data_IF_019424623840
#
_entry.id   IF_019424623840
#
_cell.length_a   1.000
_cell.length_b   1.000
_cell.length_c   1.000
_cell.angle_alpha   90.00
_cell.angle_beta   90.00
_cell.angle_gamma   90.00
#
_symmetry.space_group_name_H-M   'P 1'
#
loop_
_entity.id
_entity.type
_entity.pdbx_description
1 polymer ?
#
# COMPACT_ATOMS: atom_id res chain seq x y z
N UNK A 1 16.71 10.34 -9.65
CA UNK A 1 15.22 9.73 -9.27
C UNK A 1 15.43 9.49 -7.98
N UNK A 2 16.29 9.12 -7.36
CA UNK A 2 15.80 8.87 -5.81
C UNK A 2 15.41 9.89 -5.09
N UNK A 3 15.85 11.21 -5.08
CA UNK A 3 15.62 12.09 -4.39
C UNK A 3 14.13 12.71 -4.87
N UNK A 4 13.07 12.45 -5.97
CA UNK A 4 11.88 12.56 -5.94
C UNK A 4 11.19 12.06 -5.43
N UNK A 5 11.26 10.45 -4.69
CA UNK A 5 10.72 9.82 -4.38
C UNK A 5 10.03 10.00 -2.75
N UNK A 6 11.15 11.08 -2.25
CA UNK A 6 10.88 11.29 -0.92
C UNK A 6 10.26 12.17 -0.62
N UNK A 7 10.08 12.89 -1.76
CA UNK A 7 9.18 14.54 -2.12
C UNK A 7 8.03 14.24 -2.26
N UNK A 8 7.29 12.93 -2.69
CA UNK A 8 5.76 12.42 -3.10
C UNK A 8 5.50 11.55 -1.88
N UNK A 9 5.66 11.02 -0.87
CA UNK A 9 5.42 10.47 0.34
C UNK A 9 6.05 10.39 1.39
N UNK A 10 5.93 11.69 1.86
CA UNK A 10 6.69 12.74 2.57
C UNK A 10 5.67 11.46 3.95
N UNK A 11 6.23 10.64 4.96
CA UNK A 11 5.21 10.78 6.10
C UNK A 11 5.30 11.98 6.96
N UNK A 12 4.96 12.25 7.92
CA UNK A 12 5.21 13.84 8.60
C UNK A 12 6.64 13.43 9.51
N UNK A 13 6.86 14.31 9.61
CA UNK A 13 8.23 14.76 10.35
C UNK A 13 8.79 13.74 11.35
N UNK A 14 8.10 13.10 12.23
CA UNK A 14 7.87 12.54 12.97
C UNK A 14 8.52 11.16 12.57
N UNK A 15 7.86 10.30 11.42
CA UNK A 15 8.06 9.36 10.63
C UNK A 15 8.89 9.30 9.60
N UNK A 16 9.66 10.66 9.55
CA UNK A 16 11.19 11.14 8.52
C UNK A 16 12.34 10.16 9.35
N UNK A 17 12.56 10.68 10.69
CA UNK A 17 13.26 10.13 11.58
C UNK A 17 13.02 8.54 12.24
N UNK A 18 11.71 8.08 11.98
CA UNK A 18 11.54 6.27 12.22
C UNK A 18 11.06 5.54 11.15
N UNK A 19 12.07 4.55 10.80
CA UNK A 19 12.14 3.37 9.95
C UNK A 19 10.65 3.16 9.51
N UNK A 20 9.68 3.47 9.51
CA UNK A 20 8.24 2.97 9.29
C UNK A 20 8.67 1.98 8.27
N UNK A 21 8.51 0.77 8.31
CA UNK A 21 8.48 -0.60 7.14
C UNK A 21 7.59 0.15 6.50
N UNK A 22 6.02 0.17 6.28
CA UNK A 22 5.11 0.47 5.44
C UNK A 22 5.72 1.25 4.29
N UNK A 23 6.26 2.46 4.65
CA UNK A 23 7.29 3.45 3.46
C UNK A 23 8.22 2.05 2.91
N UNK A 24 8.61 1.38 3.05
CA UNK A 24 9.68 0.45 2.01
C UNK A 24 8.77 -0.28 1.17
N UNK A 25 7.20 -1.07 1.81
CA UNK A 25 6.57 -1.56 1.06
C UNK A 25 5.70 -0.47 -0.36
N UNK A 26 5.77 0.06 0.64
CA UNK A 26 4.68 1.45 -0.26
C UNK A 26 6.28 1.84 -1.80
N UNK A 27 7.39 1.93 -1.51
CA UNK A 27 8.78 2.35 -2.25
C UNK A 27 8.25 0.91 -2.82
N UNK A 28 8.09 -0.55 -3.14
CA UNK A 28 8.04 -1.33 -3.70
C UNK A 28 7.14 -1.05 -5.00
N UNK A 29 5.72 -0.69 -4.48
CA UNK A 29 4.32 -0.73 -5.55
C UNK A 29 4.69 1.00 -6.44
N UNK A 30 5.25 1.97 -5.75
CA UNK A 30 5.55 2.87 -6.42
C UNK A 30 6.13 2.80 -7.56
N UNK A 31 7.50 1.63 -7.32
CA UNK A 31 8.42 1.44 -8.25
C UNK A 31 8.16 0.50 -9.02
N UNK A 32 6.57 -0.09 -9.47
CA UNK A 32 6.26 -1.20 -10.29
C UNK A 32 6.90 -1.51 -11.37
N UNK A 33 6.98 -0.18 -11.97
CA UNK A 33 7.79 -0.69 -13.06
C UNK A 33 9.09 -0.48 -13.61
N UNK A 34 9.54 -0.44 -12.66
CA UNK A 34 10.95 -1.41 -12.33
C UNK A 34 11.34 -2.34 -12.18
N UNK A 35 10.13 -3.37 -11.38
CA UNK A 35 10.48 -4.81 -11.56
C UNK A 35 10.56 -5.36 -12.76
N UNK A 36 11.71 -6.41 -12.54
CA UNK A 36 11.91 -7.07 -14.14
C UNK A 36 11.10 -7.91 -14.63
N UNK A 37 10.37 -8.81 -13.61
CA UNK A 37 9.04 -9.64 -13.97
C UNK A 37 7.70 -8.83 -14.13
N UNK A 38 7.77 -7.63 -14.55
CA UNK A 38 6.70 -6.55 -14.46
C UNK A 38 5.34 -6.85 -15.37
N UNK A 39 5.80 -7.50 -16.99
CA UNK A 39 4.95 -8.30 -18.10
C UNK A 39 4.08 -9.45 -17.64
N UNK A 40 4.58 -10.02 -16.46
CA UNK A 40 3.72 -11.40 -15.73
C UNK A 40 2.87 -10.80 -14.88
N UNK A 41 3.00 -9.59 -14.35
CA UNK A 41 1.67 -9.43 -13.47
C UNK A 41 1.48 -7.93 -13.48
N UNK A 42 1.04 -7.70 -15.28
CA UNK A 42 0.41 -6.47 -15.86
C UNK A 42 -0.76 -7.02 -16.69
N UNK A 43 -1.59 -8.07 -16.43
CA UNK A 43 -2.51 -8.92 -16.87
C UNK A 43 -3.61 -8.60 -16.73
N UNK A 44 -4.44 -9.09 -17.69
CA UNK A 44 -6.32 -8.92 -17.72
C UNK A 44 -6.46 -9.22 -15.92
N UNK A 45 -7.57 -8.73 -15.65
CA UNK A 45 -8.24 -8.73 -14.34
C UNK A 45 -8.66 -10.51 -14.44
N UNK A 46 -8.43 -10.91 -13.05
CA UNK A 46 -8.77 -12.35 -12.33
C UNK A 46 -10.16 -12.25 -11.91
N UNK A 47 -10.42 -10.75 -11.44
CA UNK A 47 -11.93 -10.40 -10.69
C UNK A 47 -12.60 -9.66 -11.76
N UNK A 48 -12.94 -10.58 -13.31
CA UNK A 48 -13.61 -9.78 -14.10
C UNK A 48 -15.10 -9.19 -14.09
N UNK A 49 -15.42 -9.65 -12.63
CA UNK A 49 -16.97 -9.01 -12.28
C UNK A 49 -16.99 -7.66 -11.81
N UNK A 50 -15.43 -7.21 -11.27
CA UNK A 50 -15.04 -6.01 -10.47
C UNK A 50 -14.05 -4.74 -10.91
N UNK A 51 -13.76 -5.69 -11.72
CA UNK A 51 -12.40 -4.59 -12.57
C UNK A 51 -13.15 -4.81 -14.04
N UNK A 52 -13.30 -3.66 -14.82
CA UNK A 52 -13.54 -3.14 -16.42
C UNK A 52 -12.62 -3.11 -17.21
N UNK A 53 -11.23 -2.96 -16.42
CA UNK A 53 -9.97 -2.70 -17.72
C UNK A 53 -9.24 -3.96 -18.35
N UNK A 54 -8.95 -3.85 -19.54
CA UNK A 54 -8.36 -4.69 -20.35
C UNK A 54 -6.94 -5.23 -19.24
N UNK A 55 -6.72 -4.77 -18.64
CA UNK A 55 -5.30 -4.82 -18.01
C UNK A 55 -5.24 -4.77 -16.41
N UNK A 56 -4.81 -5.00 -15.62
CA UNK A 56 -4.71 -4.70 -14.44
C UNK A 56 -3.14 -4.49 -13.83
N UNK A 57 -2.69 -3.90 -12.33
CA UNK A 57 -1.66 -4.05 -11.62
C UNK A 57 -1.99 -4.75 -11.25
N UNK A 58 -1.10 -6.10 -10.90
CA UNK A 58 -1.50 -7.22 -10.01
C UNK A 58 -0.54 -7.06 -8.80
N UNK A 59 -0.66 -6.76 -7.64
CA UNK A 59 0.08 -6.52 -6.34
C UNK A 59 -0.50 -7.63 -5.21
N UNK A 60 0.84 -8.90 -4.84
CA UNK A 60 0.32 -9.56 -3.80
C UNK A 60 -0.32 -9.30 -2.45
N UNK A 61 -1.02 -9.59 -1.84
CA UNK A 61 -1.32 -9.57 -0.79
C UNK A 61 -0.27 -9.40 0.50
N UNK A 62 0.77 -10.04 -0.06
CA UNK A 62 1.95 -10.22 1.08
C UNK A 62 2.63 -8.84 0.92
N UNK A 63 2.71 -7.87 0.29
CA UNK A 63 2.60 -6.72 -0.34
C UNK A 63 2.03 -5.76 0.02
N UNK A 64 1.02 -6.10 -0.39
CA UNK A 64 0.10 -4.80 0.45
C UNK A 64 -0.78 -4.72 2.02
N UNK A 65 -0.42 -5.73 2.83
CA UNK A 65 -1.07 -5.78 3.57
C UNK A 65 0.26 -4.89 4.67
N UNK A 66 1.30 -5.25 4.26
CA UNK A 66 2.58 -4.49 4.77
C UNK A 66 2.19 -3.06 4.26
N UNK A 67 1.55 -2.38 3.66
CA UNK A 67 1.41 -0.64 3.48
C UNK A 67 -0.24 -0.58 3.56
N UNK A 68 -1.03 -1.01 4.58
CA UNK A 68 -2.32 -0.81 4.76
C UNK A 68 -2.14 0.75 5.73
N UNK A 69 -3.48 1.39 5.34
CA UNK A 69 -4.03 2.41 6.11
C UNK A 69 -3.95 2.83 7.28
N UNK A 70 -3.53 1.57 7.82
CA UNK A 70 -3.67 1.63 9.28
C UNK A 70 -1.87 1.62 9.92
N UNK A 71 -1.38 1.09 8.76
CA UNK A 71 0.01 1.23 9.62
C UNK A 71 1.12 2.58 8.87
N UNK A 72 0.35 3.75 8.96
CA UNK A 72 0.27 4.85 9.01
C UNK A 72 0.04 5.92 9.74
N UNK A 73 -1.07 5.42 10.46
CA UNK A 73 -1.24 5.79 11.57
C UNK A 73 -0.39 6.52 12.73
N UNK A 74 0.31 6.07 13.22
CA UNK A 74 1.06 6.63 14.15
C UNK A 74 1.84 7.34 13.80
N UNK A 75 2.20 7.55 12.69
CA UNK A 75 3.29 8.12 12.02
C UNK A 75 3.03 9.39 10.98
N UNK A 76 1.73 9.79 10.84
CA UNK A 76 1.52 10.68 9.56
C UNK A 76 1.71 10.11 8.34
N UNK A 77 0.49 10.10 7.44
CA UNK A 77 0.56 10.56 6.05
C UNK A 77 0.72 11.81 5.33
N UNK A 78 1.48 11.96 4.32
CA UNK A 78 1.35 13.64 3.22
C UNK A 78 0.75 13.27 2.49
N UNK A 79 -0.50 13.68 1.79
CA UNK A 79 -0.82 13.67 0.52
C UNK A 79 -0.60 14.96 -0.14
N UNK A 80 0.38 14.46 -1.66
CA UNK A 80 0.17 15.48 -2.30
C UNK A 80 -1.71 15.83 -2.27
N UNK A 81 -1.34 17.29 -3.08
CA UNK A 81 -2.93 17.94 -3.75
C UNK A 81 -3.06 17.47 -5.09
N UNK A 82 -2.61 17.61 -5.40
CA UNK A 82 -2.40 16.97 -7.29
C UNK A 82 -0.68 16.48 -7.67
N UNK A 83 -0.68 15.64 -7.80
CA UNK A 83 0.57 14.85 -8.25
C UNK A 83 1.61 15.48 -9.49
N UNK A 84 0.72 15.83 -10.46
CA UNK A 84 1.39 16.26 -11.77
C UNK A 84 1.62 18.07 -11.02
N UNK A 85 2.08 18.31 -10.51
CA UNK A 85 1.74 19.58 -10.26
C UNK A 85 2.96 20.03 -8.70
N UNK A 86 4.49 20.05 -8.75
CA UNK A 86 5.62 19.85 -8.28
C UNK A 86 5.44 20.60 -6.85
N UNK A 87 4.69 22.03 -6.89
CA UNK A 87 4.41 22.95 -6.35
C UNK A 87 3.42 23.02 -5.30
N UNK A 88 2.89 21.91 -5.43
CA UNK A 88 1.49 21.69 -4.71
C UNK A 88 2.07 21.83 -3.38
N UNK A 89 0.83 21.87 -2.31
CA UNK A 89 1.72 21.30 -1.10
C UNK A 89 1.03 20.35 -0.38
N UNK A 90 1.76 19.37 0.14
CA UNK A 90 1.59 18.44 0.98
C UNK A 90 0.72 18.52 2.01
N UNK A 91 -0.02 17.87 2.28
CA UNK A 91 -1.50 17.93 3.29
C UNK A 91 -1.36 16.58 4.62
N UNK A 92 -1.04 17.02 5.60
CA UNK A 92 -1.45 15.30 6.27
C UNK A 92 -2.98 15.18 6.35
N UNK A 93 -2.90 13.75 6.06
CA UNK A 93 -4.05 13.25 6.31
C UNK A 93 -3.95 12.28 7.31
N UNK A 94 -5.62 11.54 7.55
CA UNK A 94 -5.41 10.22 8.62
C UNK A 94 -5.90 9.15 7.43
N UNK A 95 -5.20 8.15 7.33
CA UNK A 95 -5.44 7.52 6.14
C UNK A 95 -6.19 6.33 6.45
N UNK A 96 -6.60 6.37 7.75
CA UNK A 96 -8.49 5.25 7.75
C UNK A 96 -9.43 6.49 7.26
N UNK A 97 -9.48 7.70 7.35
CA UNK A 97 -10.72 8.19 6.82
C UNK A 97 -10.18 8.59 5.39
N UNK A 98 -9.21 8.49 4.83
CA UNK A 98 -8.86 8.80 3.36
C UNK A 98 -9.36 7.43 2.41
N UNK A 99 -8.81 6.48 2.96
CA UNK A 99 -8.94 4.91 2.88
C UNK A 99 -9.50 4.16 3.62
N UNK A 100 -11.17 4.55 3.90
CA UNK A 100 -11.24 3.73 5.01
C UNK A 100 -11.65 2.48 4.43
N UNK A 101 -11.80 1.06 5.03
CA UNK A 101 -12.58 -0.31 4.78
C UNK A 101 -14.17 -0.21 4.67
N UNK A 102 -14.46 -1.08 3.62
CA UNK A 102 -15.73 -1.21 3.05
C UNK A 102 -16.36 -2.14 4.08
N UNK A 103 -17.89 -2.63 4.02
CA UNK A 103 -18.49 -3.50 4.83
C UNK A 103 -18.53 -4.34 3.32
N UNK A 104 -18.49 -5.58 3.67
CA UNK A 104 -19.32 -6.40 2.42
C UNK A 104 -20.56 -5.99 1.99
N UNK A 105 -20.21 -6.01 0.38
CA UNK A 105 -21.62 -5.58 -0.47
C UNK A 105 -22.31 -3.92 -0.36
N UNK A 106 -20.87 -3.22 -0.11
CA UNK A 106 -20.57 -1.61 -0.51
C UNK A 106 -20.38 -1.14 -1.78
N UNK A 107 -20.38 -0.49 -1.90
CA UNK A 107 -20.05 0.41 -3.28
C UNK A 107 -18.30 1.09 -2.78
N UNK A 108 -17.59 0.94 -3.79
CA UNK A 108 -16.38 1.78 -3.43
C UNK A 108 -16.33 2.71 -4.63
N UNK A 109 -16.60 4.04 -4.14
CA UNK A 109 -16.82 5.33 -4.93
C UNK A 109 -15.93 6.33 -4.82
N UNK A 110 -15.38 7.14 -5.62
CA UNK A 110 -13.91 8.02 -5.15
C UNK A 110 -15.17 9.49 -6.16
N UNK A 111 -15.10 10.35 -5.17
CA UNK A 111 -15.92 11.79 -5.81
C UNK A 111 -14.67 12.54 -5.93
N UNK A 112 -15.26 12.82 -7.57
CA UNK A 112 -13.54 13.46 -8.31
C UNK A 112 -14.22 15.26 -7.50
N UNK A 113 -14.76 15.58 -6.95
CA UNK A 113 -14.90 17.08 -6.82
C UNK A 113 -14.27 16.96 -5.54
N UNK A 114 -14.21 16.18 -4.49
CA UNK A 114 -13.35 16.47 -3.23
C UNK A 114 -12.57 15.41 -2.98
N UNK A 115 -11.95 15.04 -4.10
CA UNK A 115 -11.04 13.90 -4.48
C UNK A 115 -10.76 12.88 -3.18
N UNK A 116 -12.36 12.34 -3.04
CA UNK A 116 -12.28 11.30 -1.47
C UNK A 116 -12.82 10.38 -1.66
N UNK A 117 -12.32 8.88 -1.05
CA UNK A 117 -12.43 7.73 -1.47
C UNK A 117 -14.09 7.46 -0.63
N UNK A 118 -15.34 6.78 -0.58
CA UNK A 118 -15.97 6.83 0.14
C UNK A 118 -16.74 5.03 0.02
N UNK A 119 -17.35 4.65 0.88
CA UNK A 119 -17.72 3.19 0.98
C UNK A 119 -19.26 3.87 1.08
N UNK A 120 -20.03 3.30 0.04
CA UNK A 120 -21.76 3.51 -0.11
C UNK A 120 -22.37 2.26 -0.27
N UNK A 121 -23.72 2.19 0.51
CA UNK A 121 -24.53 1.43 0.40
C UNK A 121 -25.39 0.85 -0.76
N UNK A 122 -25.01 1.88 -1.84
CA UNK A 122 -25.47 1.88 -3.08
C UNK A 122 -24.68 2.26 -4.04
N UNK A 123 -25.19 1.84 -5.91
CA UNK A 123 -24.02 1.85 -6.72
C UNK A 123 -23.15 3.46 -6.32
N UNK A 124 -22.52 3.18 -7.21
CA UNK A 124 -21.90 4.62 -7.44
C UNK A 124 -22.34 5.89 -8.12
N UNK A 125 -22.28 7.21 -8.36
CA UNK A 125 -23.00 7.90 -9.45
C UNK A 125 -21.62 7.58 -10.53
N UNK A 126 -22.03 7.68 -11.70
CA UNK A 126 -21.26 7.75 -13.09
C UNK A 126 -20.02 8.56 -13.14
N UNK A 127 -20.39 9.54 -12.56
CA UNK A 127 -19.02 10.31 -12.11
C UNK A 127 -17.71 9.90 -11.03
N UNK A 128 -18.14 8.97 -10.26
CA UNK A 128 -17.55 8.43 -8.68
C UNK A 128 -16.95 7.09 -8.83
N UNK A 129 -17.21 6.47 -10.07
CA UNK A 129 -16.66 5.25 -10.35
C UNK A 129 -15.47 5.31 -10.77
N UNK A 130 -14.59 4.41 -9.76
CA UNK A 130 -12.88 4.62 -10.10
C UNK A 130 -12.61 3.81 -11.16
N UNK A 131 -11.36 4.68 -12.39
CA UNK A 131 -11.02 4.47 -13.47
C UNK A 131 -10.83 2.88 -13.18
N UNK A 132 -11.79 2.10 -14.40
CA UNK A 132 -11.10 0.49 -14.56
C UNK A 132 -12.06 -0.30 -13.46
N UNK A 133 -12.80 0.20 -12.84
CA UNK A 133 -13.57 -0.67 -11.90
C UNK A 133 -15.29 -0.49 -12.47
N UNK A 134 -16.03 -1.27 -11.96
CA UNK A 134 -17.18 -1.91 -12.63
C UNK A 134 -17.96 -1.36 -11.21
N UNK A 135 -19.26 -0.97 -11.30
CA UNK A 135 -20.22 -0.57 -10.53
C UNK A 135 -21.04 -1.15 -9.91
N UNK A 136 -20.27 -2.48 -9.20
CA UNK A 136 -20.60 -3.21 -8.68
C UNK A 136 -20.17 -3.08 -7.04
N UNK A 137 -21.20 -4.26 -5.81
CA UNK A 137 -20.52 -4.51 -4.57
C UNK A 137 -19.08 -4.99 -4.69
N UNK A 138 -18.45 -4.40 -3.39
CA UNK A 138 -17.38 -5.16 -3.18
C UNK A 138 -17.44 -6.30 -2.35
N UNK A 139 -16.23 -7.19 -2.56
CA UNK A 139 -16.58 -8.51 -1.72
C UNK A 139 -15.11 -8.82 -0.23
N UNK A 140 -15.52 -9.12 0.30
CA UNK A 140 -14.22 -8.83 1.44
C UNK A 140 -13.45 -10.19 1.03
N UNK A 141 -13.98 -11.50 0.66
CA UNK A 141 -13.23 -12.79 0.42
C UNK A 141 -12.43 -12.52 -0.81
N UNK A 142 -12.72 -11.15 -1.78
CA UNK A 142 -11.88 -11.06 -3.27
C UNK A 142 -11.00 -10.09 -2.45
N UNK A 143 -10.82 -9.44 -1.24
CA UNK A 143 -10.04 -8.28 -0.98
C UNK A 143 -10.53 -7.04 -1.63
N UNK A 144 -11.51 -7.11 -2.23
CA UNK A 144 -12.16 -6.05 -3.02
C UNK A 144 -13.12 -4.72 -2.22
N UNK A 145 -12.96 -4.80 -0.71
CA UNK A 145 -13.67 -4.04 -0.15
C UNK A 145 -12.29 -3.50 0.96
N UNK A 146 -11.10 -3.10 0.63
CA UNK A 146 -10.46 -2.90 1.45
C UNK A 146 -9.99 -1.49 1.34
N UNK A 147 -9.20 -0.94 2.17
CA UNK A 147 -9.08 0.63 2.11
C UNK A 147 -7.68 0.64 1.28
N UNK A 148 -6.60 -0.45 2.29
CA UNK A 148 -5.29 -0.49 0.76
C UNK A 148 -5.53 -0.70 -0.55
N UNK A 149 -7.08 -1.48 -1.06
CA UNK A 149 -7.44 -1.23 -2.41
C UNK A 149 -7.20 0.16 -3.23
N UNK A 150 -8.19 1.13 -2.08
CA UNK A 150 -8.39 2.26 -2.33
C UNK A 150 -6.64 3.37 -2.52
N UNK A 151 -6.03 2.96 -1.33
CA UNK A 151 -4.83 3.87 -1.19
C UNK A 151 -3.82 3.52 -2.46
N UNK A 152 -3.96 2.03 -2.99
CA UNK A 152 -3.05 1.87 -4.42
C UNK A 152 -3.92 2.05 -5.53
N UNK A 153 -5.17 2.47 -5.21
CA UNK A 153 -5.84 3.12 -6.56
C UNK A 153 -6.04 4.41 -6.85
N UNK A 154 -5.81 5.44 -5.43
CA UNK A 154 -5.65 6.96 -5.39
C UNK A 154 -4.51 7.01 -6.36
N UNK A 155 -4.27 8.07 -7.83
CA UNK A 155 -3.25 8.37 -8.20
C UNK A 155 -2.64 9.95 -7.37
N UNK A 156 -2.65 10.05 -6.31
CA UNK A 156 -2.14 10.64 -5.38
C UNK A 156 -1.34 10.25 -4.27
N UNK A 157 -1.61 8.89 -4.14
CA UNK A 157 -0.86 7.99 -3.32
C UNK A 157 0.10 7.09 -3.20
N UNK A 158 -0.26 5.56 -3.34
CA UNK A 158 0.42 4.36 -3.57
C UNK A 158 0.72 4.13 -4.78
N UNK A 159 -0.13 4.55 -5.75
CA UNK A 159 -0.64 4.12 -7.26
C UNK A 159 0.90 4.37 -7.97
N UNK A 160 1.42 3.49 -8.68
CA UNK A 160 2.64 3.62 -9.43
C UNK A 160 2.03 4.77 -10.78
N UNK A 161 2.93 5.59 -11.35
CA UNK A 161 2.54 6.95 -11.65
C UNK A 161 2.68 6.32 -13.48
N UNK A 162 3.18 5.65 -13.93
CA UNK A 162 3.70 5.20 -14.88
C UNK A 162 2.26 4.39 -15.40
N UNK A 163 1.33 3.95 -14.05
CA UNK A 163 0.43 2.85 -14.44
C UNK A 163 -1.23 3.47 -13.90
N UNK A 164 -1.45 4.98 -14.00
CA UNK A 164 -2.98 5.71 -13.28
C UNK A 164 -3.64 5.05 -13.96
N UNK A 165 -3.81 5.01 -15.56
CA UNK A 165 -5.05 4.35 -16.21
C UNK A 165 -5.49 3.25 -15.81
N UNK A 166 -4.47 2.07 -14.98
CA UNK A 166 -5.18 0.92 -14.81
C UNK A 166 -5.54 0.85 -13.22
N UNK A 167 -6.52 -0.15 -12.81
CA UNK A 167 -6.73 -0.36 -12.01
C UNK A 167 -5.38 -1.17 -11.10
N UNK A 168 -5.11 -1.00 -9.99
CA UNK A 168 -4.06 -2.17 -9.30
C UNK A 168 -5.51 -3.23 -8.52
N UNK A 169 -5.08 -4.72 -8.97
CA UNK A 169 -5.54 -5.80 -8.29
C UNK A 169 -4.83 -6.08 -6.98
N UNK A 170 -5.43 -6.47 -5.99
CA UNK A 170 -4.72 -7.58 -4.86
C UNK A 170 -5.12 -9.26 -5.42
N UNK A 171 -3.30 -9.48 -5.34
CA UNK A 171 -3.90 -11.00 -5.81
C UNK A 171 -3.38 -11.66 -4.01
N UNK A 172 -4.00 -12.81 -3.66
CA UNK A 172 -3.87 -13.49 -2.54
C UNK A 172 -2.91 -15.20 -3.78
N UNK A 173 -2.26 -14.84 -3.32
CA UNK A 173 -1.13 -15.78 -4.54
C UNK A 173 -1.50 -17.56 -4.12
N UNK A 174 -1.39 -17.58 -2.88
CA UNK A 174 -2.27 -19.08 -1.69
C UNK A 174 -3.25 -19.62 -2.73
N UNK A 175 -4.36 -18.45 -2.46
CA UNK A 175 -5.41 -18.59 -3.11
C UNK A 175 -5.84 -18.84 -4.48
N UNK A 176 -5.01 -17.98 -5.40
CA UNK A 176 -5.32 -18.14 -6.80
C UNK A 176 -4.18 -19.15 -7.25
N UNK A 177 -3.24 -19.98 -6.34
CA UNK A 177 -2.63 -21.23 -6.54
C UNK A 177 -3.74 -22.32 -7.06
N UNK A 178 -4.22 -22.52 -5.44
CA UNK A 178 -5.32 -23.34 -5.25
C UNK A 178 -6.36 -23.78 -6.14
N UNK A 179 -6.80 -22.11 -6.65
CA UNK A 179 -7.90 -22.05 -7.61
C UNK A 179 -7.29 -22.27 -9.52
N UNK A 180 -6.44 -21.68 -9.80
CA UNK A 180 -6.13 -21.91 -11.11
C UNK A 180 -4.69 -22.88 -11.56
N UNK A 181 -3.59 -23.21 -10.33
CA UNK A 181 -2.83 -23.59 -10.81
C UNK A 181 -1.79 -23.69 -11.38
N UNK A 182 -1.91 -22.35 -11.82
CA UNK A 182 -0.99 -21.36 -12.71
C UNK A 182 0.09 -20.51 -12.18
N UNK A 183 1.16 -20.52 -12.20
CA UNK A 183 2.21 -19.52 -11.51
C UNK A 183 1.91 -18.48 -12.32
N UNK A 184 2.02 -17.98 -13.76
CA UNK A 184 1.85 -17.38 -14.44
C UNK A 184 0.89 -16.11 -14.36
N UNK A 185 -0.70 -16.69 -14.18
CA UNK A 185 -1.77 -16.40 -13.74
C UNK A 185 -2.13 -15.79 -12.47
N UNK A 186 -1.25 -16.41 -11.28
CA UNK A 186 -1.46 -15.84 -10.19
C UNK A 186 0.36 -15.18 -9.67
N UNK A 187 0.43 -14.32 -11.05
CA UNK A 187 1.99 -13.25 -10.64
C UNK A 187 1.82 -12.43 -10.24
N UNK A 188 2.45 -12.05 -9.55
CA UNK A 188 1.98 -10.69 -8.62
C UNK A 188 3.28 -10.10 -8.31
N UNK A 189 3.49 -8.69 -7.90
CA UNK A 189 4.60 -8.17 -7.18
C UNK A 189 4.82 -8.58 -5.59
N UNK A 190 5.82 -9.21 -5.65
CA UNK A 190 5.86 -9.54 -4.54
C UNK A 190 7.23 -9.08 -3.54
N UNK A 191 7.81 -10.02 -2.28
CA UNK A 191 8.78 -9.09 -1.57
C UNK A 191 9.91 -9.67 -2.21
N UNK A 192 10.60 -8.79 -2.23
CA UNK A 192 12.12 -9.24 -2.99
C UNK A 192 12.86 -10.29 -1.98
N UNK A 193 12.93 -11.94 -2.05
CA UNK A 193 13.73 -12.79 -1.91
C UNK A 193 14.80 -12.21 -0.77
N UNK A 194 15.53 -11.62 -1.15
CA UNK A 194 16.41 -10.54 -0.49
C UNK A 194 16.45 -9.45 0.77
N UNK A 195 15.35 -9.07 0.42
CA UNK A 195 14.70 -8.22 1.54
C UNK A 195 14.05 -8.68 2.74
N UNK A 196 13.53 -10.40 2.41
CA UNK A 196 13.44 -11.19 3.92
C UNK A 196 14.65 -11.19 4.72
N UNK A 197 16.01 -11.51 3.99
CA UNK A 197 17.22 -12.12 4.79
C UNK A 197 18.03 -10.70 5.35
N UNK A 198 17.60 -9.03 4.52
CA UNK A 198 18.37 -8.35 5.34
C UNK A 198 17.83 -7.40 6.75
N UNK A 199 16.37 -7.89 6.37
CA UNK A 199 15.29 -7.42 7.79
C UNK A 199 15.63 -8.28 9.16
N UNK A 200 15.60 -9.64 8.94
CA UNK A 200 15.92 -10.33 9.87
C UNK A 200 17.23 -10.56 10.25
N UNK A 201 18.11 -9.99 9.74
CA UNK A 201 19.39 -10.00 10.71
C UNK A 201 19.44 -8.71 11.50
N UNK A 202 18.56 -7.48 11.33
CA UNK A 202 18.72 -6.18 12.24
C UNK A 202 17.76 -6.42 13.10
N UNK A 203 16.55 -7.55 13.17
CA UNK A 203 15.68 -7.75 14.44
C UNK A 203 16.84 -8.55 15.56
N UNK A 204 17.82 -9.27 15.36
CA UNK A 204 18.66 -10.27 16.06
C UNK A 204 19.74 -9.35 16.86
N UNK A 205 20.10 -8.51 16.67
CA UNK A 205 21.22 -8.02 17.11
C UNK A 205 20.79 -7.00 18.69
N UNK A 206 19.94 -6.94 18.99
CA UNK A 206 19.63 -5.65 20.27
C UNK A 206 19.03 -6.67 21.43
N UNK A 207 19.40 -7.59 21.37
CA UNK A 207 18.69 -8.44 22.56
C UNK A 207 20.10 -9.14 23.50
N UNK A 208 21.58 -8.77 23.38
CA UNK A 208 22.37 -9.53 24.17
C UNK A 208 23.63 -8.34 23.90
N UNK A 209 23.35 -7.26 24.70
CA UNK A 209 24.61 -7.00 25.92
C UNK A 209 24.09 -6.48 27.36
N UNK A 210 24.71 -7.74 28.12
CA UNK A 210 23.98 -8.02 29.25
C UNK A 210 24.53 -6.32 30.30
N UNK A 211 23.36 -6.22 31.16
CA UNK A 211 23.60 -6.02 32.55
C UNK A 211 24.82 -5.98 33.13
N UNK A 212 25.87 -5.32 32.59
CA UNK A 212 27.15 -4.68 33.27
C UNK A 212 26.91 -3.49 33.03
N UNK A 213 27.24 -2.23 33.59
CA UNK A 213 27.44 -1.14 34.01
C UNK A 213 26.46 -0.43 35.05
N UNK A 214 25.85 -1.04 36.08
CA UNK A 214 25.11 -0.12 37.07
C UNK A 214 25.79 -1.11 38.62
N UNK A 215 26.79 -1.76 38.75
CA UNK A 215 27.75 -2.32 39.79
C UNK A 215 28.32 -1.21 39.90
N UNK A 216 29.18 -0.50 39.55
CA UNK A 216 30.41 0.35 39.68
C UNK A 216 29.83 1.97 40.26
N UNK A 217 28.85 2.55 40.16
CA UNK A 217 27.96 3.52 40.98
C UNK A 217 27.55 3.35 42.19
N UNK A 218 27.36 2.55 42.64
CA UNK A 218 27.24 1.83 44.25
C UNK A 218 28.04 1.32 45.03
N UNK A 219 29.46 1.60 44.77
CA UNK A 219 30.59 0.91 45.29
C UNK A 219 31.40 2.22 45.76
N UNK A 220 30.89 3.72 45.02
CA UNK A 220 32.03 4.78 45.67
C UNK A 220 31.24 5.69 46.79
N UNK A 221 30.02 4.95 46.92
CA UNK A 221 29.04 6.03 47.69
C UNK A 221 28.47 5.36 49.22
N UNK A 222 29.68 4.60 50.07
CA UNK A 222 29.66 3.97 51.02
C UNK A 222 31.25 3.38 51.39
N UNK A 223 31.74 3.87 50.84
CA UNK A 223 33.62 3.66 51.14
C UNK A 223 33.57 5.20 52.30
#
# INVERSE_FOLDING_TARGET
MQNKFLALIEAGPTCEKFQNKAKVFMSMAFCYGCDPDEPTHFTPPLNTQFFSAEKTVKICTEVSDNMAPAAFADCGFMLPDDRETICSPNSAVVPEYIWPDCLDGQYMCFINSTKTWNCSDGPCQPSDIPTGFTNVPCNITERTCEGVLMLLNDNRAAKPPNYEDYPVELIDRKLCMNTYQDDITCACLRIPSDFSSAQMLQARTWTSLPLILALSAWLERNG
#
